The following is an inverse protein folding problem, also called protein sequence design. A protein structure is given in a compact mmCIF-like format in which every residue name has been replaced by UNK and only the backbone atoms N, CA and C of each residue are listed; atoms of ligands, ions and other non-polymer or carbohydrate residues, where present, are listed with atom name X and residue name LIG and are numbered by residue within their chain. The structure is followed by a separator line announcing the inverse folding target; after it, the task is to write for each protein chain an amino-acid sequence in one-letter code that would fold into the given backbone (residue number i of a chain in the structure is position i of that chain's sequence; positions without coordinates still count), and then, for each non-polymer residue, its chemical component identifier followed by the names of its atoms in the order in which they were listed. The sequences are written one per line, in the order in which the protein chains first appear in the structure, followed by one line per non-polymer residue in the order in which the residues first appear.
data_IF_992173853809
#
_entry.id   IF_992173853809
#
_cell.length_a   1.000
_cell.length_b   1.000
_cell.length_c   1.000
_cell.angle_alpha   90.00
_cell.angle_beta   90.00
_cell.angle_gamma   90.00
#
_symmetry.space_group_name_H-M   'P 1'
#
loop_
_entity.id
_entity.type
_entity.pdbx_description
1 polymer ?
#
# COMPACT_ATOMS: atom_id res chain seq x y z
N UNK A 1 10.27 7.51 -29.65
CA UNK A 1 9.94 8.63 -28.42
C UNK A 1 9.16 8.01 -27.22
N UNK A 2 9.93 8.36 -25.81
CA UNK A 2 9.44 7.53 -25.01
C UNK A 2 8.25 8.34 -24.32
N UNK A 3 7.06 7.98 -23.91
CA UNK A 3 5.62 7.36 -23.34
C UNK A 3 5.12 8.24 -22.76
N UNK A 4 4.65 9.57 -22.84
CA UNK A 4 4.23 10.76 -22.17
C UNK A 4 2.15 10.04 -22.60
N UNK A 5 1.49 9.59 -22.28
CA UNK A 5 0.07 9.55 -21.53
C UNK A 5 0.00 11.04 -21.28
N UNK A 6 -1.43 12.11 -21.74
CA UNK A 6 -1.79 12.96 -21.25
C UNK A 6 -1.59 12.86 -20.06
N UNK A 7 -1.10 13.50 -19.03
CA UNK A 7 -1.29 13.81 -17.56
C UNK A 7 -3.17 14.05 -17.13
N UNK A 8 -3.60 12.90 -16.28
CA UNK A 8 -5.20 13.01 -16.19
C UNK A 8 -5.07 13.33 -14.65
N UNK A 9 -3.71 13.63 -13.78
CA UNK A 9 -4.19 14.14 -12.11
C UNK A 9 -5.13 15.10 -12.11
N UNK A 10 -5.53 15.86 -12.56
CA UNK A 10 -6.65 17.03 -12.21
C UNK A 10 -8.11 16.79 -12.83
N UNK A 11 -8.05 15.23 -13.67
CA UNK A 11 -9.75 15.17 -13.99
C UNK A 11 -9.74 13.81 -12.97
N UNK A 12 -8.70 12.89 -12.68
CA UNK A 12 -8.97 11.80 -11.97
C UNK A 12 -9.12 12.69 -9.94
N UNK A 13 -8.51 13.82 -9.62
CA UNK A 13 -8.75 14.87 -8.12
C UNK A 13 -9.91 15.01 -8.64
N UNK A 14 -10.83 15.78 -9.26
CA UNK A 14 -11.72 16.20 -9.29
C UNK A 14 -12.64 15.10 -9.11
N UNK A 15 -12.68 13.96 -10.00
CA UNK A 15 -13.95 12.42 -9.67
C UNK A 15 -13.64 12.05 -8.68
N UNK A 16 -12.66 12.09 -7.93
CA UNK A 16 -11.88 11.69 -6.57
C UNK A 16 -12.96 12.51 -5.47
N UNK A 17 -12.77 13.50 -5.48
CA UNK A 17 -13.49 14.80 -4.56
C UNK A 17 -14.81 15.10 -4.76
N UNK A 18 -15.47 14.69 -6.07
CA UNK A 18 -16.84 14.62 -5.99
C UNK A 18 -17.15 13.33 -5.31
N UNK A 19 -16.69 12.23 -5.46
CA UNK A 19 -16.99 11.10 -4.80
C UNK A 19 -16.92 10.73 -3.15
N UNK A 20 -15.88 11.75 -2.94
CA UNK A 20 -15.74 12.11 -1.14
C UNK A 20 -17.08 13.00 -0.70
N UNK A 21 -17.50 14.19 -1.88
CA UNK A 21 -18.83 14.78 -1.29
C UNK A 21 -20.08 14.25 -1.90
N UNK A 22 -20.31 13.40 -2.69
CA UNK A 22 -21.80 12.44 -2.77
C UNK A 22 -21.85 11.62 -2.24
N UNK A 23 -20.47 10.70 -1.85
CA UNK A 23 -20.64 9.29 -1.26
C UNK A 23 -21.06 8.36 -1.58
N UNK A 24 -20.47 8.59 -3.21
CA UNK A 24 -20.77 8.10 -4.17
C UNK A 24 -19.82 7.00 -4.71
N UNK A 25 -19.54 6.17 -4.99
CA UNK A 25 -18.05 5.15 -5.28
C UNK A 25 -17.79 6.04 -7.10
N UNK A 26 -16.41 6.51 -6.71
CA UNK A 26 -15.52 6.96 -8.45
C UNK A 26 -15.48 5.51 -8.79
N UNK A 27 -16.21 4.94 -9.83
CA UNK A 27 -15.65 3.94 -10.68
C UNK A 27 -14.96 4.40 -11.60
N UNK A 28 -13.65 3.65 -12.04
CA UNK A 28 -12.46 3.80 -13.07
C UNK A 28 -12.59 2.79 -13.84
N UNK A 29 -13.11 3.15 -15.36
CA UNK A 29 -12.98 2.36 -15.92
C UNK A 29 -11.66 1.40 -16.15
N UNK A 30 -11.33 0.56 -17.42
CA UNK A 30 -10.45 -0.26 -17.74
C UNK A 30 -9.35 0.80 -18.48
N UNK A 31 -8.37 0.92 -18.37
CA UNK A 31 -7.16 1.89 -18.98
C UNK A 31 -6.14 2.09 -18.45
N UNK A 32 -5.44 2.61 -18.90
CA UNK A 32 -3.87 3.18 -18.19
C UNK A 32 -3.85 4.58 -18.45
N UNK A 33 -4.10 5.27 -16.73
CA UNK A 33 -3.74 6.90 -16.34
C UNK A 33 -2.34 6.94 -15.45
N UNK A 34 -2.02 7.89 -16.64
CA UNK A 34 -0.73 8.26 -16.22
C UNK A 34 -1.12 9.94 -15.13
N UNK A 35 -0.67 9.40 -14.01
CA UNK A 35 -1.07 10.03 -12.78
C UNK A 35 -0.04 10.59 -11.91
N UNK A 36 -0.01 11.78 -11.28
CA UNK A 36 1.01 12.14 -9.89
C UNK A 36 0.23 11.70 -9.03
N UNK A 37 0.26 12.14 -7.79
CA UNK A 37 -0.23 12.14 -5.93
C UNK A 37 -1.77 12.64 -6.76
N UNK A 38 -2.59 11.12 -6.27
CA UNK A 38 -3.78 11.89 -5.78
C UNK A 38 -4.41 11.88 -4.21
N UNK A 39 -4.90 12.84 -3.48
CA UNK A 39 -5.42 13.11 -2.22
C UNK A 39 -6.69 13.14 -2.01
N UNK A 40 -6.73 12.00 -1.67
CA UNK A 40 -7.65 11.14 -0.96
C UNK A 40 -8.50 11.94 0.21
N UNK A 41 -10.12 12.23 0.46
CA UNK A 41 -10.70 12.97 1.37
C UNK A 41 -11.63 11.55 2.08
N UNK A 42 -11.83 12.11 3.16
CA UNK A 42 -12.57 11.38 3.88
C UNK A 42 -14.20 10.92 2.72
N UNK A 43 -14.39 9.52 3.18
CA UNK A 43 -15.21 9.13 2.61
C UNK A 43 -15.08 8.77 0.82
N UNK A 44 -14.07 9.16 0.51
CA UNK A 44 -13.79 8.64 -1.10
C UNK A 44 -13.46 7.10 -1.12
N UNK A 45 -14.40 6.82 -1.99
CA UNK A 45 -14.65 5.53 -2.71
C UNK A 45 -14.26 5.39 -4.26
N UNK A 46 -12.80 4.71 -4.57
CA UNK A 46 -12.63 4.31 -5.56
C UNK A 46 -12.61 3.04 -6.29
N UNK A 47 -13.96 2.65 -7.38
CA UNK A 47 -13.75 1.52 -8.17
C UNK A 47 -12.88 1.09 -8.61
N UNK A 48 -12.07 0.45 -9.55
CA UNK A 48 -11.64 -0.35 -10.34
C UNK A 48 -12.31 -1.28 -11.09
N UNK A 49 -11.37 -1.86 -12.21
CA UNK A 49 -11.59 -3.08 -12.71
C UNK A 49 -10.29 -3.90 -12.34
N UNK A 50 -10.54 -5.04 -11.73
CA UNK A 50 -8.95 -5.57 -11.10
C UNK A 50 -7.99 -5.86 -12.62
N UNK A 51 -6.91 -5.25 -12.56
CA UNK A 51 -5.94 -5.79 -13.29
C UNK A 51 -5.83 -5.05 -14.45
N UNK A 52 -7.17 -4.36 -14.73
CA UNK A 52 -7.47 -3.06 -16.19
C UNK A 52 -7.77 -2.06 -15.66
N UNK A 53 -7.73 -1.37 -14.50
CA UNK A 53 -7.79 0.20 -14.11
C UNK A 53 -6.57 0.61 -13.62
N UNK A 54 -5.30 0.65 -14.23
CA UNK A 54 -4.06 1.12 -13.84
C UNK A 54 -3.86 2.73 -13.78
N UNK A 55 -3.32 2.92 -12.71
CA UNK A 55 -2.55 4.40 -12.46
C UNK A 55 -1.59 4.24 -12.52
N UNK A 56 -0.84 4.74 -13.29
CA UNK A 56 0.42 5.32 -13.70
C UNK A 56 1.40 6.20 -13.26
N UNK A 57 2.51 5.99 -12.24
CA UNK A 57 3.24 6.56 -11.77
C UNK A 57 3.66 7.99 -12.83
N UNK A 58 3.54 9.39 -12.40
CA UNK A 58 4.27 10.32 -13.20
C UNK A 58 5.22 10.78 -12.33
N UNK A 59 5.54 10.31 -11.09
CA UNK A 59 6.44 11.27 -10.63
C UNK A 59 5.68 12.35 -9.41
N UNK A 60 6.74 12.38 -8.41
CA UNK A 60 6.55 13.38 -7.71
C UNK A 60 6.21 12.41 -6.28
N UNK A 61 5.78 12.56 -4.77
CA UNK A 61 5.58 11.87 -3.38
C UNK A 61 4.61 10.54 -3.91
N UNK A 62 4.16 10.28 -4.81
CA UNK A 62 3.76 8.78 -4.79
C UNK A 62 1.96 8.75 -5.87
N UNK A 63 1.31 8.09 -5.74
CA UNK A 63 0.06 7.78 -6.64
C UNK A 63 -1.04 8.35 -5.39
N UNK A 64 -1.38 7.78 -4.79
CA UNK A 64 -2.37 7.87 -3.71
C UNK A 64 -1.42 8.23 -2.35
N UNK A 65 -2.23 9.82 -1.91
CA UNK A 65 -1.97 9.99 -0.58
C UNK A 65 -3.30 10.30 0.07
N UNK A 66 -3.28 9.84 1.58
CA UNK A 66 -4.22 10.19 3.05
C UNK A 66 -3.95 11.09 4.03
N UNK A 67 -4.47 11.80 4.48
CA UNK A 67 -4.52 12.61 5.54
C UNK A 67 -5.16 12.91 6.52
N UNK A 68 -5.64 12.42 7.82
CA UNK A 68 -6.76 13.23 8.80
C UNK A 68 -8.25 13.15 8.17
N UNK A 69 -8.16 11.12 7.51
CA UNK A 69 -9.60 10.76 6.91
C UNK A 69 -10.08 9.60 7.45
N UNK A 70 -11.02 9.47 7.02
CA UNK A 70 -11.91 8.18 7.45
C UNK A 70 -12.87 7.79 6.51
N UNK A 71 -13.07 6.35 6.87
CA UNK A 71 -14.01 5.48 5.89
C UNK A 71 -13.69 5.73 3.84
N UNK A 72 -12.24 5.45 3.71
CA UNK A 72 -11.46 5.06 2.89
C UNK A 72 -11.32 3.53 1.95
N UNK A 73 -12.51 3.50 0.86
CA UNK A 73 -12.28 2.47 -0.15
C UNK A 73 -11.83 2.31 -1.45
N UNK A 74 -11.06 1.68 -1.86
CA UNK A 74 -10.22 1.65 -3.09
C UNK A 74 -9.98 -0.12 -3.24
N UNK A 75 -10.73 -0.30 -4.68
CA UNK A 75 -11.17 -1.68 -4.68
C UNK A 75 -10.33 -1.75 -6.17
N UNK A 76 -9.96 -2.78 -6.64
CA UNK A 76 -10.02 -3.38 -7.78
C UNK A 76 -8.41 -2.51 -8.61
N UNK A 77 -8.01 -1.53 -7.90
CA UNK A 77 -6.79 -0.68 -8.67
C UNK A 77 -5.55 -1.06 -8.61
N UNK A 78 -5.08 -0.74 -10.38
CA UNK A 78 -3.49 -1.03 -10.21
C UNK A 78 -2.66 0.00 -9.67
N UNK A 79 -1.75 0.74 -8.92
CA UNK A 79 -0.80 1.40 -8.48
C UNK A 79 0.66 0.84 -9.20
N UNK A 80 0.45 1.51 -10.43
CA UNK A 80 2.58 1.18 -11.30
C UNK A 80 3.25 1.91 -10.80
N UNK A 81 3.94 1.88 -9.98
CA UNK A 81 5.78 2.39 -10.10
C UNK A 81 6.22 2.67 -11.36
N UNK A 82 6.49 1.35 -11.88
CA UNK A 82 7.65 1.57 -13.05
C UNK A 82 9.07 1.59 -12.75
N UNK A 83 9.20 1.59 -11.56
CA UNK A 83 10.20 1.54 -11.19
C UNK A 83 11.03 3.12 -11.05
N UNK A 84 9.85 3.96 -11.41
CA UNK A 84 10.41 5.47 -11.35
C UNK A 84 11.08 5.89 -9.66
N UNK A 85 12.07 6.89 -10.00
CA UNK A 85 11.88 7.43 -8.72
C UNK A 85 11.08 8.41 -7.90
N UNK A 86 10.32 8.37 -7.16
CA UNK A 86 9.53 8.58 -6.09
C UNK A 86 10.11 9.39 -4.53
N UNK A 87 9.47 10.64 -4.57
CA UNK A 87 9.89 11.50 -3.60
C UNK A 87 9.39 11.22 -2.21
N UNK A 88 8.13 10.32 -1.91
CA UNK A 88 7.25 10.74 -0.98
C UNK A 88 7.42 9.24 -0.11
N UNK A 89 8.55 8.33 -0.76
CA UNK A 89 8.68 7.22 -0.16
C UNK A 89 7.83 5.78 -0.24
N UNK A 90 6.67 5.90 -0.58
CA UNK A 90 5.92 5.07 -1.28
C UNK A 90 4.82 5.50 -2.35
N UNK A 91 4.05 4.40 -2.95
CA UNK A 91 3.32 4.86 -4.12
C UNK A 91 1.93 5.30 -3.49
N UNK A 92 1.62 4.42 -1.99
CA UNK A 92 0.31 4.46 -1.56
C UNK A 92 0.94 5.06 0.10
N UNK A 93 0.52 6.29 0.52
CA UNK A 93 0.76 6.70 1.62
C UNK A 93 -0.61 7.25 2.54
N UNK A 94 -0.56 6.51 3.33
CA UNK A 94 -1.75 7.33 4.42
C UNK A 94 -1.18 7.23 5.92
N UNK A 95 -1.89 8.62 6.41
CA UNK A 95 -1.33 8.79 7.66
C UNK A 95 -3.14 9.59 8.54
N UNK A 96 -2.81 8.90 9.32
CA UNK A 96 -4.35 8.88 10.66
C UNK A 96 -5.32 8.95 10.46
N UNK A 97 -5.24 7.72 9.45
CA UNK A 97 -7.00 6.96 8.63
C UNK A 97 -7.48 6.13 9.29
N UNK A 98 -9.06 7.02 9.77
CA UNK A 98 -10.12 5.80 10.46
C UNK A 98 -10.81 5.02 9.45
N UNK A 99 -10.51 3.49 9.31
CA UNK A 99 -10.72 2.41 8.32
C UNK A 99 -10.65 2.57 6.65
N UNK A 100 -9.77 2.52 6.92
CA UNK A 100 -8.84 2.32 5.53
C UNK A 100 -9.02 0.65 4.74
N UNK A 101 -9.68 0.55 3.63
CA UNK A 101 -10.25 -0.76 3.20
C UNK A 101 -10.00 -0.46 1.55
N UNK A 102 -8.45 -1.67 1.65
CA UNK A 102 -7.93 -2.01 0.63
C UNK A 102 -8.43 -3.48 -0.12
N UNK A 103 -9.05 -3.70 -1.18
CA UNK A 103 -9.17 -4.65 -1.28
C UNK A 103 -9.24 -5.23 -3.56
N UNK A 104 -8.63 -6.51 -3.51
CA UNK A 104 -8.21 -6.69 -4.74
C UNK A 104 -7.79 -5.87 -5.61
N UNK A 105 -6.42 -5.03 -4.91
CA UNK A 105 -5.43 -3.87 -5.47
C UNK A 105 -4.34 -4.94 -5.77
N UNK A 106 -3.51 -3.70 -6.51
CA UNK A 106 -2.33 -4.04 -7.09
C UNK A 106 -1.01 -2.98 -6.85
N UNK A 107 -0.61 -3.20 -6.31
CA UNK A 107 1.04 -2.35 -5.86
C UNK A 107 2.23 -2.50 -6.04
N UNK A 108 2.28 -1.83 -7.35
CA UNK A 108 4.01 -2.87 -7.76
C UNK A 108 4.89 -1.85 -8.47
N UNK A 109 6.20 -1.92 -8.50
CA UNK A 109 7.12 -1.94 -8.81
C UNK A 109 7.50 -0.17 -8.24
N UNK A 110 7.63 -0.09 -6.56
CA UNK A 110 7.58 1.07 -6.30
C UNK A 110 9.26 1.15 -6.59
N UNK A 111 9.85 2.72 -6.49
CA UNK A 111 11.23 2.56 -6.45
C UNK A 111 11.67 2.74 -4.79
N UNK A 112 10.93 2.85 -3.84
CA UNK A 112 10.93 2.92 -2.23
C UNK A 112 10.13 1.82 -2.11
N UNK A 113 9.26 2.22 -0.73
CA UNK A 113 7.96 0.92 -0.12
C UNK A 113 7.39 1.03 -1.29
N UNK A 114 6.19 -0.20 -1.30
CA UNK A 114 4.73 -0.09 -1.93
C UNK A 114 3.87 0.61 -0.98
N UNK A 115 3.56 0.36 0.22
CA UNK A 115 2.40 0.81 0.77
C UNK A 115 2.76 1.51 2.43
N UNK A 116 2.46 2.23 3.08
CA UNK A 116 2.86 3.35 3.86
C UNK A 116 1.61 3.39 5.01
N UNK A 117 1.78 3.04 5.89
CA UNK A 117 0.30 3.01 6.19
C UNK A 117 0.95 3.86 8.33
N UNK A 118 0.64 5.16 8.83
CA UNK A 118 1.03 5.82 10.16
C UNK A 118 -0.53 6.29 10.88
N UNK A 119 -0.94 5.38 11.57
CA UNK A 119 -1.55 5.83 12.74
C UNK A 119 -3.30 5.11 11.75
N UNK A 120 -3.10 4.27 11.35
CA UNK A 120 -4.00 3.66 10.49
C UNK A 120 -5.23 2.16 10.83
N UNK A 121 -6.09 2.64 11.13
CA UNK A 121 -7.50 0.98 11.04
C UNK A 121 -8.07 1.06 9.58
N UNK A 122 -8.29 -0.46 9.97
CA UNK A 122 -9.18 -1.03 7.96
C UNK A 122 -8.88 -2.15 8.20
N UNK A 123 -8.57 -2.61 6.95
CA UNK A 123 -8.45 -3.89 6.51
C UNK A 123 -7.59 -3.94 4.98
N UNK A 124 -6.57 -4.46 4.64
CA UNK A 124 -5.90 -4.74 3.05
C UNK A 124 -5.90 -6.28 3.23
N UNK A 125 -6.53 -6.39 2.35
CA UNK A 125 -7.53 -7.69 1.86
C UNK A 125 -6.86 -7.75 0.27
N UNK A 126 -6.87 -9.58 -0.19
CA UNK A 126 -6.74 -9.74 -1.64
C UNK A 126 -6.06 -8.89 -2.24
N UNK A 127 -4.92 -8.54 -1.70
CA UNK A 127 -3.53 -7.48 -2.28
C UNK A 127 -2.53 -7.75 -3.21
N UNK A 128 -1.92 -7.65 -4.16
CA UNK A 128 -0.92 -7.99 -4.33
C UNK A 128 0.26 -6.71 -4.51
N UNK A 129 1.02 -7.13 -3.58
CA UNK A 129 2.23 -5.82 -3.42
C UNK A 129 3.63 -6.36 -3.29
N UNK A 130 4.43 -6.06 -4.38
CA UNK A 130 5.45 -6.51 -5.13
C UNK A 130 6.68 -5.58 -6.01
N UNK A 131 7.47 -6.34 -6.39
CA UNK A 131 8.62 -5.06 -7.64
C UNK A 131 8.89 -4.58 -7.08
N UNK A 132 8.88 -4.09 -5.31
CA UNK A 132 9.34 -2.67 -4.70
C UNK A 132 10.52 -2.76 -4.35
N UNK A 133 11.10 -1.52 -4.25
CA UNK A 133 12.96 -1.78 -3.85
C UNK A 133 13.32 -2.15 -2.70
N UNK A 134 12.18 -1.54 -1.93
CA UNK A 134 12.16 -1.71 -0.02
C UNK A 134 11.23 -2.69 0.61
N UNK A 135 10.48 -2.09 1.17
CA UNK A 135 9.32 -2.97 1.78
C UNK A 135 8.12 -2.91 1.03
N UNK A 136 7.29 -4.11 1.25
CA UNK A 136 6.01 -4.17 0.71
C UNK A 136 4.71 -3.13 1.21
N UNK A 137 4.74 -3.58 2.27
CA UNK A 137 4.17 -3.10 3.44
C UNK A 137 4.61 -2.48 4.66
N UNK A 138 4.62 -1.64 5.06
CA UNK A 138 4.88 -0.66 6.23
C UNK A 138 4.14 0.06 7.07
N UNK A 139 3.47 -0.60 8.15
CA UNK A 139 2.44 -0.01 9.28
C UNK A 139 3.27 0.44 10.36
N UNK A 140 2.39 1.99 11.08
CA UNK A 140 3.44 2.12 12.03
C UNK A 140 2.16 2.91 13.05
N UNK A 141 2.57 2.13 14.36
CA UNK A 141 1.21 3.19 15.45
C UNK A 141 -0.28 2.38 14.65
N UNK A 142 -0.25 1.44 14.41
CA UNK A 142 -2.05 0.98 14.18
C UNK A 142 -2.56 0.96 15.07
N UNK A 143 -3.97 1.17 14.53
CA UNK A 143 -5.39 0.56 15.72
C UNK A 143 -6.04 -0.27 15.32
N UNK A 144 -5.53 -1.95 15.57
CA UNK A 144 -6.24 -2.68 15.30
C UNK A 144 -6.11 -3.05 13.75
N UNK A 145 -5.14 -3.22 13.00
CA UNK A 145 -5.60 -3.39 11.39
C UNK A 145 -5.18 -4.17 10.77
N UNK A 146 -6.20 -5.16 9.98
CA UNK A 146 -6.18 -6.28 9.62
C UNK A 146 -5.61 -6.43 7.70
N UNK A 147 -4.43 -7.75 7.94
CA UNK A 147 -3.76 -7.52 6.93
C UNK A 147 -4.06 -9.15 6.58
N UNK A 148 -4.74 -9.44 5.33
CA UNK A 148 -5.12 -10.95 5.21
C UNK A 148 -5.52 -11.17 3.46
N UNK A 149 -5.06 -12.03 3.20
CA UNK A 149 -5.38 -12.63 2.41
C UNK A 149 -4.21 -12.42 0.99
N UNK A 150 -3.19 -11.37 1.13
CA UNK A 150 -2.61 -10.48 0.86
C UNK A 150 -1.29 -11.72 -0.59
N UNK A 151 -1.00 -11.44 -1.20
CA UNK A 151 0.03 -11.72 -2.01
C UNK A 151 1.90 -10.86 -1.85
N UNK A 152 2.61 -11.27 -0.70
CA UNK A 152 3.28 -9.69 -0.65
C UNK A 152 4.93 -10.31 -1.51
N UNK A 153 5.19 -10.21 -2.65
CA UNK A 153 6.60 -11.00 -3.26
C UNK A 153 7.72 -9.75 -3.39
N UNK A 154 8.80 -10.69 -3.78
CA UNK A 154 9.87 -9.78 -4.58
C UNK A 154 9.70 -8.18 -4.27
N UNK A 155 10.51 -7.96 -2.96
CA UNK A 155 10.88 -6.76 -2.40
C UNK A 155 12.13 -6.84 -1.78
N UNK A 156 12.41 -5.85 -1.83
CA UNK A 156 14.40 -5.30 -1.79
C UNK A 156 14.69 -5.60 -0.17
N UNK A 157 13.49 -5.05 0.93
CA UNK A 157 14.31 -5.26 2.49
C UNK A 157 13.08 -5.53 3.24
N UNK A 158 11.87 -5.95 3.06
CA UNK A 158 11.07 -6.14 3.42
C UNK A 158 9.52 -6.61 3.56
N UNK A 159 8.90 -7.38 3.48
CA UNK A 159 7.68 -8.17 3.02
C UNK A 159 6.51 -7.10 4.19
N UNK A 160 6.22 -7.49 5.14
CA UNK A 160 5.13 -7.20 5.91
C UNK A 160 5.83 -6.49 7.09
N UNK A 161 5.57 -4.91 7.57
CA UNK A 161 6.18 -4.45 9.11
C UNK A 161 5.27 -3.88 9.80
N UNK A 162 4.99 -4.49 11.28
CA UNK A 162 4.27 -3.88 12.01
C UNK A 162 4.93 -3.47 13.30
N UNK A 163 4.67 -1.96 13.19
CA UNK A 163 5.82 -1.32 14.01
C UNK A 163 5.26 0.03 14.90
N UNK A 164 5.72 0.09 16.01
CA UNK A 164 5.04 1.33 17.17
C UNK A 164 6.39 2.02 16.92
N UNK A 165 6.12 3.56 17.25
CA UNK A 165 7.30 4.66 17.54
C UNK A 165 7.64 4.33 19.12
N UNK A 166 6.60 3.91 20.28
CA UNK A 166 6.61 3.79 21.34
C UNK A 166 5.71 2.14 21.84
N UNK A 167 7.13 1.28 22.60
CA UNK A 167 6.39 -0.04 23.09
C UNK A 167 4.51 -0.13 23.77
N UNK A 168 4.02 -0.73 23.19
CA UNK A 168 2.34 -0.60 23.54
C UNK A 168 2.18 -1.70 22.35
N UNK A 169 0.62 -1.68 22.69
CA UNK A 169 -0.41 -2.52 21.85
C UNK A 169 -0.97 -1.87 20.51
N UNK A 170 -1.31 -2.48 19.76
CA UNK A 170 -1.09 -2.23 18.17
C UNK A 170 -2.64 -3.07 18.01
N UNK A 171 -2.45 -4.57 18.41
CA UNK A 171 -3.65 -5.29 17.86
C UNK A 171 -3.80 -5.59 16.10
N UNK A 172 -2.75 -5.17 15.65
CA UNK A 172 -3.01 -5.84 14.16
C UNK A 172 -3.01 -7.28 14.20
N UNK A 173 -3.68 -8.29 13.17
CA UNK A 173 -3.49 -9.18 12.63
C UNK A 173 -3.51 -9.01 10.94
N UNK A 174 -1.94 -10.19 11.15
CA UNK A 174 -1.52 -10.65 9.94
C UNK A 174 -1.78 -11.99 9.61
N UNK A 175 -2.77 -12.18 8.59
CA UNK A 175 -3.23 -13.77 8.35
C UNK A 175 -4.05 -14.45 7.22
N UNK A 176 -3.28 -15.22 7.02
CA UNK A 176 -3.56 -16.08 5.50
C UNK A 176 -2.83 -15.29 4.61
N UNK A 177 -1.89 -14.46 4.44
CA UNK A 177 -1.01 -14.31 3.27
C UNK A 177 0.21 -14.84 3.24
N UNK A 178 0.41 -14.73 1.44
CA UNK A 178 1.55 -15.32 0.77
C UNK A 178 2.62 -14.21 1.37
N UNK A 179 3.74 -15.13 1.55
CA UNK A 179 5.37 -13.96 1.51
C UNK A 179 6.04 -14.54 1.03
N UNK A 180 6.80 -14.12 -0.38
CA UNK A 180 8.18 -14.52 -1.13
C UNK A 180 8.87 -13.87 -1.06
N UNK A 181 10.29 -14.12 -1.53
CA UNK A 181 11.41 -13.75 -2.07
C UNK A 181 11.80 -12.19 -1.68
N UNK A 182 11.78 -11.99 -0.49
CA UNK A 182 12.26 -10.97 0.03
C UNK A 182 13.54 -10.87 0.41
N UNK A 183 14.18 -9.93 -0.05
CA UNK A 183 15.89 -9.58 -0.39
C UNK A 183 15.97 -8.45 0.91
N UNK A 184 17.60 -8.26 1.21
CA UNK A 184 17.83 -7.49 2.34
C UNK A 184 18.93 -6.98 1.67
N UNK A 185 18.04 -6.22 0.53
CA UNK A 185 19.46 -4.91 -0.44
C UNK A 185 20.31 -4.12 0.39
N UNK A 186 19.18 -3.54 1.15
CA UNK A 186 19.89 -2.24 2.12
C UNK A 186 21.02 -3.05 3.10
N UNK A 187 21.28 -4.16 3.22
CA UNK A 187 21.82 -4.94 4.23
C UNK A 187 21.80 -5.20 5.86
N UNK A 188 22.69 -4.97 6.58
CA UNK A 188 22.49 -4.89 8.07
C UNK A 188 22.35 -6.21 8.82
N UNK A 189 22.06 -6.54 10.25
CA UNK A 189 22.13 -7.61 10.65
C UNK A 189 21.12 -8.03 11.06
N UNK A 190 19.66 -8.12 10.67
CA UNK A 190 18.65 -8.61 10.80
C UNK A 190 17.56 -7.80 10.74
N UNK A 191 17.96 -6.07 10.61
CA UNK A 191 16.59 -5.21 9.95
C UNK A 191 15.84 -5.33 8.88
N UNK A 192 16.67 -5.96 8.10
CA UNK A 192 16.16 -5.83 6.48
C UNK A 192 15.98 -7.74 6.21
N UNK A 193 15.14 -8.30 5.17
CA UNK A 193 14.72 -9.33 4.65
C UNK A 193 13.60 -10.34 5.45
N UNK A 194 12.95 -9.58 6.01
CA UNK A 194 11.92 -10.43 7.09
C UNK A 194 11.18 -10.45 6.35
N UNK A 195 10.00 -11.53 6.35
CA UNK A 195 8.55 -11.55 5.44
C UNK A 195 7.70 -10.80 6.39
N UNK A 196 7.56 -10.85 7.52
CA UNK A 196 6.97 -10.28 8.63
C UNK A 196 7.80 -10.30 9.88
N UNK A 197 8.03 -8.47 9.95
CA UNK A 197 8.64 -8.05 11.46
C UNK A 197 7.92 -7.48 11.83
N UNK A 198 7.92 -7.95 13.27
CA UNK A 198 7.27 -7.00 14.51
C UNK A 198 8.00 -6.24 15.27
N UNK A 199 7.82 -5.00 15.71
CA UNK A 199 9.07 -4.29 16.59
C UNK A 199 7.91 -3.46 17.50
N UNK A 200 8.30 -3.39 18.82
CA UNK A 200 7.61 -2.25 19.43
C UNK A 200 6.04 -2.45 19.51
N UNK A 201 5.68 -3.06 18.60
CA UNK A 201 4.21 -3.81 18.32
C UNK A 201 3.53 -4.60 19.32
N UNK A 202 2.83 -4.84 20.34
CA UNK A 202 1.97 -5.46 21.09
C UNK A 202 0.74 -5.76 20.71
N UNK A 203 0.07 -7.28 20.91
CA UNK A 203 -0.81 -7.92 20.88
C UNK A 203 -1.09 -8.07 19.36
N UNK A 204 -0.25 -8.06 18.40
CA UNK A 204 -0.20 -8.47 17.10
C UNK A 204 -0.02 -9.71 17.05
N UNK A 205 -1.10 -10.47 16.28
CA UNK A 205 -1.61 -11.69 15.40
C UNK A 205 -1.07 -12.28 14.33
N UNK A 206 -0.15 -12.99 14.12
CA UNK A 206 0.74 -13.72 13.08
C UNK A 206 -0.01 -15.03 12.94
N UNK A 207 -0.70 -15.10 11.60
CA UNK A 207 -1.19 -16.56 11.65
C UNK A 207 -1.32 -17.05 10.38
N UNK A 208 -1.39 -18.42 9.85
CA UNK A 208 -1.81 -19.20 8.71
C UNK A 208 -1.06 -18.69 7.62
N UNK A 209 0.18 -17.72 7.76
CA UNK A 209 0.62 -17.09 6.79
C UNK A 209 1.79 -18.13 6.04
N UNK A 210 1.77 -18.30 5.19
CA UNK A 210 2.91 -18.97 3.83
C UNK A 210 3.85 -18.09 3.57
N UNK A 211 4.94 -18.32 4.55
CA UNK A 211 6.41 -17.69 4.27
C UNK A 211 7.69 -18.05 3.74
N UNK A 212 8.24 -17.78 2.51
CA UNK A 212 8.98 -18.86 2.21
C UNK A 212 10.57 -17.70 1.15
N UNK A 213 11.26 -17.94 0.75
CA UNK A 213 12.53 -17.38 0.24
C UNK A 213 12.94 -15.93 0.96
N UNK A 214 12.76 -15.95 2.07
CA UNK A 214 13.11 -14.69 2.95
C UNK A 214 14.09 -14.81 3.20
N UNK A 215 14.92 -13.53 3.10
CA UNK A 215 16.69 -13.28 3.17
C UNK A 215 16.99 -13.76 4.74
N UNK A 216 16.08 -13.27 5.78
CA UNK A 216 16.57 -13.40 7.44
C UNK A 216 15.38 -14.24 7.65
N UNK A 217 14.00 -13.55 8.23
CA UNK A 217 13.18 -14.52 9.34
C UNK A 217 11.64 -14.53 8.49
N UNK A 218 11.42 -15.62 8.46
CA UNK A 218 9.83 -16.41 8.34
C UNK A 218 9.09 -15.79 9.42
#
# INVERSE_FOLDING_TARGET
MPGGGIDQTASLQEAADKAAQSGTPFFLPPGDYTTTKLELKSGTQIQGVPGKSVLRFNGGGGLIGIEDAADIRLTGLTLAGDAKPIDGGALLVAEQVKGLYLSDCRILGSAEDGVVLRKVSGRISDCEIGDNRKGGLFSEDAAGLEIAHNHVRDCGDNGILVWRSDAGEDGTIVTSNRIERIAAKSGGDGQNGNGVNVFRAGSVMVSGNRIADCAFSA
#
